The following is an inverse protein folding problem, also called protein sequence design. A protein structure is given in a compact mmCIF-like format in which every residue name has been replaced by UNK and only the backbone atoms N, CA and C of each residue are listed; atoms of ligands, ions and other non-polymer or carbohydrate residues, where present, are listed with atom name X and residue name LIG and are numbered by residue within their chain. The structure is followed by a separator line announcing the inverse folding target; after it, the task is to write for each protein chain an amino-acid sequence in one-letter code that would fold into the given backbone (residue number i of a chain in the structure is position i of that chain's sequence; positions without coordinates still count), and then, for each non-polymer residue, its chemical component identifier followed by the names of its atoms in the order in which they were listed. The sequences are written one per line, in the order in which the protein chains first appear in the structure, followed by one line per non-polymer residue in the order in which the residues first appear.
data_IF_071653101198
#
_entry.id   IF_071653101198
#
_cell.length_a   1.000
_cell.length_b   1.000
_cell.length_c   1.000
_cell.angle_alpha   90.00
_cell.angle_beta   90.00
_cell.angle_gamma   90.00
#
_symmetry.space_group_name_H-M   'P 1'
#
loop_
_entity.id
_entity.type
_entity.pdbx_description
1 polymer ?
#
# COMPACT_ATOMS: atom_id res chain seq x y z
N UNK A 1 -8.38 -19.87 16.14
CA UNK A 1 -7.28 -19.18 16.47
C UNK A 1 -7.66 -18.82 17.88
N UNK A 2 -6.44 -18.97 19.04
CA UNK A 2 -6.05 -18.32 20.11
C UNK A 2 -5.42 -17.33 20.27
N UNK A 3 -5.04 -16.26 21.26
CA UNK A 3 -4.12 -15.07 20.79
C UNK A 3 -3.04 -15.28 20.58
N UNK A 4 -2.36 -16.13 21.29
CA UNK A 4 -0.98 -16.96 20.90
C UNK A 4 -0.67 -16.48 19.42
N UNK A 5 -1.59 -17.12 18.75
CA UNK A 5 -0.78 -18.04 17.22
C UNK A 5 -0.75 -16.15 16.72
N UNK A 6 -1.12 -15.67 17.06
CA UNK A 6 -1.48 -13.78 15.94
C UNK A 6 -0.14 -13.30 16.84
N UNK A 7 0.05 -13.39 18.12
CA UNK A 7 1.44 -13.12 18.35
C UNK A 7 3.04 -13.30 18.28
N UNK A 8 2.60 -14.95 17.58
CA UNK A 8 3.33 -16.10 17.05
C UNK A 8 3.97 -15.42 15.74
N UNK A 9 2.63 -14.96 15.44
CA UNK A 9 2.85 -14.33 13.48
C UNK A 9 3.70 -13.44 13.63
N UNK A 10 3.01 -12.42 14.02
CA UNK A 10 3.62 -11.43 13.97
C UNK A 10 4.97 -10.89 14.46
N UNK A 11 5.24 -11.65 16.04
CA UNK A 11 6.66 -11.87 16.58
C UNK A 11 7.39 -12.34 15.83
N UNK A 12 7.02 -13.29 14.90
CA UNK A 12 7.47 -14.19 13.91
C UNK A 12 8.26 -13.19 12.50
N UNK A 13 7.13 -12.58 12.13
CA UNK A 13 7.06 -11.70 10.95
C UNK A 13 8.38 -10.56 11.65
N UNK A 14 8.37 -9.74 12.67
CA UNK A 14 8.72 -8.87 13.15
C UNK A 14 10.12 -9.12 13.16
N UNK A 15 10.57 -10.17 13.96
CA UNK A 15 11.87 -10.78 13.82
C UNK A 15 12.76 -11.29 12.61
N UNK A 16 11.74 -11.73 11.69
CA UNK A 16 12.12 -12.16 10.42
C UNK A 16 12.89 -10.90 9.59
N UNK A 17 12.21 -10.29 9.54
CA UNK A 17 11.91 -8.41 8.89
C UNK A 17 13.42 -7.86 9.43
N UNK A 18 13.50 -7.76 11.01
CA UNK A 18 14.36 -7.48 11.94
C UNK A 18 16.08 -8.01 11.67
N UNK A 19 15.47 -9.48 11.11
CA UNK A 19 17.22 -10.44 11.13
C UNK A 19 17.14 -10.23 9.35
N UNK A 20 16.81 -10.00 8.55
CA UNK A 20 16.79 -10.11 7.58
C UNK A 20 16.70 -8.63 6.63
N UNK A 21 16.75 -7.33 7.34
CA UNK A 21 16.57 -6.24 6.88
C UNK A 21 18.72 -6.03 6.35
N UNK A 22 19.41 -6.15 7.03
CA UNK A 22 20.55 -6.18 6.49
C UNK A 22 21.23 -7.03 5.28
N UNK A 23 20.55 -8.48 4.88
CA UNK A 23 20.99 -8.67 4.01
C UNK A 23 20.10 -8.42 2.49
N UNK A 24 18.57 -7.71 2.81
CA UNK A 24 17.37 -7.34 1.93
C UNK A 24 18.06 -6.35 1.63
N UNK A 25 19.01 -5.36 2.34
CA UNK A 25 19.45 -4.41 1.41
C UNK A 25 20.38 -3.93 0.52
N UNK A 26 20.97 -5.69 0.24
CA UNK A 26 21.85 -5.96 -1.37
C UNK A 26 20.83 -6.44 -2.76
N UNK A 27 19.36 -6.32 -2.13
CA UNK A 27 18.39 -7.28 -2.70
C UNK A 27 17.44 -5.73 -3.36
N UNK A 28 17.49 -6.11 -4.93
CA UNK A 28 16.34 -4.99 -5.28
C UNK A 28 14.98 -5.46 -5.23
N UNK A 29 14.64 -6.19 -3.71
CA UNK A 29 13.25 -6.70 -3.37
C UNK A 29 12.59 -5.65 -2.22
N UNK A 30 11.08 -5.14 -2.72
CA UNK A 30 10.59 -4.42 -1.77
C UNK A 30 9.65 -5.00 -0.75
N UNK A 31 9.73 -4.09 0.69
CA UNK A 31 9.35 -5.45 0.96
C UNK A 31 8.24 -5.70 1.08
N UNK A 32 7.00 -5.30 0.22
CA UNK A 32 5.57 -5.12 0.11
C UNK A 32 5.86 -6.58 -0.89
N UNK A 33 6.99 -6.90 -1.15
CA UNK A 33 6.76 -8.36 -2.24
C UNK A 33 6.93 -9.44 -1.51
N UNK A 34 7.91 -9.03 -0.55
CA UNK A 34 8.28 -10.14 0.95
C UNK A 34 6.83 -10.85 1.63
N UNK A 35 6.65 -9.14 2.06
CA UNK A 35 5.14 -9.42 3.04
C UNK A 35 4.12 -10.38 2.32
N UNK A 36 3.62 -10.20 0.84
CA UNK A 36 3.14 -10.60 -0.48
C UNK A 36 3.05 -11.76 -0.14
N UNK A 37 4.48 -12.22 -0.10
CA UNK A 37 4.83 -13.67 -0.83
C UNK A 37 4.74 -14.96 0.98
N UNK A 38 5.02 -13.71 1.67
CA UNK A 38 4.70 -14.49 2.85
C UNK A 38 3.73 -14.96 3.00
N UNK A 39 2.27 -13.87 3.01
CA UNK A 39 1.18 -14.14 3.16
C UNK A 39 0.66 -15.31 2.24
N UNK A 40 1.13 -15.66 1.05
CA UNK A 40 0.96 -16.21 0.26
C UNK A 40 1.43 -17.84 0.13
N UNK A 41 2.58 -17.63 0.77
CA UNK A 41 3.01 -19.06 1.55
C UNK A 41 2.27 -19.48 2.99
N UNK A 42 1.88 -18.32 3.67
CA UNK A 42 1.14 -19.22 5.27
C UNK A 42 0.13 -18.68 5.16
N UNK A 43 -0.70 -18.16 4.07
CA UNK A 43 -2.24 -18.19 3.94
C UNK A 43 -2.61 -19.57 3.25
N UNK A 44 -4.20 -19.80 2.79
CA UNK A 44 -4.59 -21.38 2.30
C UNK A 44 -4.36 -21.62 0.92
N UNK A 45 -3.42 -20.33 0.28
CA UNK A 45 -2.54 -21.51 -1.04
C UNK A 45 -1.59 -22.50 -1.05
N UNK A 46 -0.86 -22.26 -0.15
CA UNK A 46 0.07 -23.32 0.37
C UNK A 46 0.32 -24.08 1.31
N UNK A 47 0.21 -23.44 2.83
CA UNK A 47 0.13 -23.88 4.02
C UNK A 47 -0.59 -24.24 4.70
N UNK A 48 -1.79 -23.57 4.27
CA UNK A 48 -3.20 -23.69 4.63
C UNK A 48 -3.47 -23.26 6.36
N UNK A 49 -2.10 -22.66 6.98
CA UNK A 49 -1.71 -22.34 8.39
C UNK A 49 -2.52 -20.78 8.67
N UNK A 50 -3.13 -20.00 7.38
CA UNK A 50 -4.01 -19.08 8.35
C UNK A 50 -4.79 -18.89 7.42
N UNK A 51 -6.05 -19.31 7.49
CA UNK A 51 -7.36 -18.63 6.65
C UNK A 51 -8.15 -17.28 7.39
N UNK A 52 -7.95 -16.39 6.84
CA UNK A 52 -8.23 -14.92 6.80
C UNK A 52 -9.61 -14.91 5.61
N UNK A 53 -10.41 -14.91 6.01
CA UNK A 53 -11.91 -14.29 5.00
C UNK A 53 -12.14 -12.76 4.76
N UNK A 54 -11.73 -12.32 3.98
CA UNK A 54 -12.03 -10.55 3.86
C UNK A 54 -13.34 -10.43 4.22
N UNK A 55 -14.43 -10.80 4.29
CA UNK A 55 -16.00 -11.11 3.70
C UNK A 55 -16.60 -11.19 5.02
N UNK A 56 -15.74 -12.33 5.90
CA UNK A 56 -16.83 -12.71 7.33
C UNK A 56 -15.85 -11.81 7.95
N UNK A 57 -14.70 -10.92 7.89
CA UNK A 57 -13.66 -10.32 9.01
C UNK A 57 -13.41 -9.07 8.34
N UNK A 58 -14.81 -8.13 7.73
CA UNK A 58 -14.53 -6.89 7.58
C UNK A 58 -14.61 -5.78 8.22
N UNK A 59 -15.07 -6.13 9.19
CA UNK A 59 -15.20 -5.29 10.50
C UNK A 59 -13.58 -4.37 10.94
N UNK A 60 -12.54 -5.81 10.94
CA UNK A 60 -11.67 -5.32 11.31
C UNK A 60 -10.42 -5.11 10.66
N UNK A 61 -10.68 -5.83 9.43
CA UNK A 61 -9.66 -5.20 7.98
C UNK A 61 -9.65 -3.87 7.88
N UNK A 62 -11.05 -3.47 8.26
CA UNK A 62 -11.80 -1.91 7.65
C UNK A 62 -11.23 -1.42 9.26
N UNK A 63 -11.05 -1.32 10.48
CA UNK A 63 -10.21 -1.02 11.03
C UNK A 63 -9.07 -0.81 11.23
N UNK A 64 -8.49 -1.82 11.17
CA UNK A 64 -7.18 -2.15 10.93
C UNK A 64 -6.20 -1.39 9.72
N UNK A 65 -6.91 -1.34 8.32
CA UNK A 65 -6.65 -0.69 7.32
C UNK A 65 -6.96 0.93 7.42
N UNK A 66 -7.91 1.50 8.22
CA UNK A 66 -8.17 2.85 8.61
C UNK A 66 -7.08 2.96 9.49
N UNK A 67 -6.67 2.40 10.74
CA UNK A 67 -5.37 2.99 11.29
C UNK A 67 -4.04 3.04 10.63
N UNK A 68 -3.67 2.01 10.06
CA UNK A 68 -2.35 1.93 8.95
C UNK A 68 -2.56 3.34 8.04
N UNK A 69 -3.87 3.51 7.56
CA UNK A 69 -4.19 4.63 6.53
C UNK A 69 -3.89 6.41 7.12
N UNK A 70 -4.67 6.20 8.38
CA UNK A 70 -4.47 7.68 9.04
C UNK A 70 -2.78 7.60 9.83
N UNK A 71 -2.19 6.38 10.31
CA UNK A 71 -0.66 6.58 10.54
C UNK A 71 0.21 6.89 9.09
N UNK A 72 -0.02 6.28 8.53
CA UNK A 72 0.74 6.67 7.08
C UNK A 72 0.50 7.97 6.83
N UNK A 73 -0.47 8.66 6.67
CA UNK A 73 -1.30 9.94 6.10
C UNK A 73 -0.46 10.68 7.00
N UNK A 74 -0.77 10.78 8.44
CA UNK A 74 0.29 11.41 9.10
C UNK A 74 1.49 11.46 9.33
N UNK A 75 2.33 10.51 9.46
CA UNK A 75 3.85 10.54 8.91
C UNK A 75 3.89 10.91 7.50
N UNK A 76 3.80 11.36 6.68
CA UNK A 76 4.23 11.92 5.42
C UNK A 76 3.70 13.20 5.72
N UNK A 77 2.62 13.41 6.25
CA UNK A 77 2.16 15.02 6.59
C UNK A 77 2.96 15.56 7.24
N UNK A 78 3.48 15.08 8.44
CA UNK A 78 4.87 15.89 9.42
C UNK A 78 6.43 16.09 8.83
N UNK A 79 6.37 14.97 7.80
CA UNK A 79 7.95 15.09 7.01
C UNK A 79 7.49 15.98 5.81
N UNK A 80 7.12 16.79 5.20
CA UNK A 80 6.80 17.35 4.60
C UNK A 80 6.80 18.50 4.68
N UNK A 81 8.35 18.84 3.74
CA UNK A 81 8.71 20.53 3.97
C UNK A 81 8.49 21.60 2.86
N UNK A 82 7.25 21.78 3.57
CA UNK A 82 6.94 22.86 2.75
C UNK A 82 6.26 24.51 3.18
N UNK A 83 6.62 25.13 3.39
CA UNK A 83 5.88 26.47 3.28
C UNK A 83 4.58 26.31 2.76
N UNK A 84 3.35 27.08 2.44
CA UNK A 84 2.46 26.95 1.95
C UNK A 84 2.58 28.52 0.84
N UNK A 85 2.60 27.70 -0.27
CA UNK A 85 2.97 28.63 -1.38
C UNK A 85 2.12 28.23 -2.84
N UNK A 86 1.39 28.93 -3.12
CA UNK A 86 0.84 28.33 -4.21
C UNK A 86 0.71 27.68 -5.59
N UNK A 87 1.93 28.52 -6.39
CA UNK A 87 3.32 28.17 -6.70
C UNK A 87 3.30 26.73 -7.09
N UNK A 88 4.22 26.02 -5.63
CA UNK A 88 4.51 24.72 -5.41
C UNK A 88 3.32 23.75 -5.56
N UNK A 89 2.31 24.21 -4.64
CA UNK A 89 1.03 23.31 -4.30
C UNK A 89 0.49 22.93 -5.65
N UNK A 90 0.77 23.74 -7.18
CA UNK A 90 0.11 23.08 -7.83
C UNK A 90 0.55 22.22 -8.85
N UNK A 91 1.60 21.52 -8.71
CA UNK A 91 2.10 20.53 -9.38
C UNK A 91 1.36 19.25 -8.24
N UNK A 92 1.38 19.22 -6.90
CA UNK A 92 0.77 18.11 -6.26
C UNK A 92 -0.62 17.80 -6.26
N UNK A 93 -1.17 19.08 -6.71
CA UNK A 93 -2.71 19.26 -6.35
C UNK A 93 -2.95 18.76 -7.90
N UNK A 94 -2.19 18.89 -9.14
CA UNK A 94 -3.12 18.56 -10.50
C UNK A 94 -2.57 16.84 -10.95
N UNK A 95 -1.63 16.57 -9.94
CA UNK A 95 -1.60 15.21 -9.87
C UNK A 95 -2.31 14.41 -9.05
N UNK A 96 -2.95 14.83 -7.90
CA UNK A 96 -3.74 14.06 -6.92
C UNK A 96 -5.29 14.44 -8.23
N UNK A 97 -5.84 15.70 -8.48
CA UNK A 97 -6.91 15.65 -8.99
C UNK A 97 -7.13 15.25 -10.52
N UNK A 98 -6.14 16.04 -11.31
CA UNK A 98 -6.21 15.73 -13.39
C UNK A 98 -5.52 14.14 -13.38
N UNK A 99 -4.56 14.23 -13.18
CA UNK A 99 -3.88 12.21 -13.07
C UNK A 99 -4.02 11.77 -12.54
N UNK A 100 -5.07 11.44 -11.26
CA UNK A 100 -5.32 10.62 -11.12
C UNK A 100 -6.99 9.81 -11.34
N UNK A 101 -8.11 11.33 -11.69
CA UNK A 101 -9.04 11.38 -12.29
C UNK A 101 -9.06 10.63 -13.65
N UNK A 102 -7.63 10.72 -14.79
CA UNK A 102 -7.45 10.03 -15.57
C UNK A 102 -7.07 8.68 -15.75
N UNK A 103 -6.43 8.59 -14.89
CA UNK A 103 -5.94 6.71 -13.89
C UNK A 103 -7.12 6.52 -14.09
N UNK A 104 -7.75 6.94 -13.24
CA UNK A 104 -9.13 6.30 -12.54
C UNK A 104 -10.47 5.66 -13.89
N UNK A 105 -10.59 6.88 -15.10
CA UNK A 105 -11.00 6.88 -16.12
C UNK A 105 -10.71 5.38 -16.92
N UNK A 106 -9.16 5.86 -17.43
CA UNK A 106 -8.37 4.70 -18.20
C UNK A 106 -8.92 3.03 -17.50
N UNK A 107 -8.63 3.16 -16.31
CA UNK A 107 -8.93 2.00 -15.80
C UNK A 107 -10.39 1.45 -15.85
N UNK A 108 -11.45 2.30 -15.47
CA UNK A 108 -12.50 2.01 -16.00
C UNK A 108 -12.85 2.17 -17.04
N UNK A 109 -12.50 2.27 -18.09
CA UNK A 109 -12.85 1.98 -19.76
C UNK A 109 -12.36 0.54 -19.94
N UNK A 110 -10.96 0.49 -19.51
CA UNK A 110 -10.21 -1.28 -19.58
C UNK A 110 -11.17 -1.94 -18.99
N UNK A 111 -11.60 -1.96 -18.03
CA UNK A 111 -12.44 -2.71 -16.97
C UNK A 111 -14.18 -3.05 -17.71
N UNK A 112 -14.16 -1.73 -18.30
CA UNK A 112 -15.82 -2.15 -19.08
C UNK A 112 -15.68 -2.61 -20.20
N UNK A 113 -14.64 -2.18 -20.92
CA UNK A 113 -14.65 -2.25 -22.71
C UNK A 113 -13.66 -4.53 -22.99
N UNK A 114 -12.59 -4.46 -21.90
CA UNK A 114 -12.35 -5.38 -22.60
C UNK A 114 -12.22 -6.62 -21.20
N UNK A 115 -12.65 -6.67 -20.08
CA UNK A 115 -13.22 -7.47 -18.83
C UNK A 115 -14.61 -7.42 -18.76
N UNK A 116 -15.30 -6.88 -19.88
CA UNK A 116 -16.77 -6.78 -19.37
C UNK A 116 -17.53 -6.43 -18.54
N UNK A 117 -16.80 -5.87 -17.32
CA UNK A 117 -17.41 -5.30 -16.03
C UNK A 117 -18.07 -4.24 -16.18
N UNK A 118 -19.10 -4.03 -15.64
CA UNK A 118 -20.28 -3.43 -14.92
C UNK A 118 -19.72 -1.98 -14.93
N UNK A 119 -19.87 -0.79 -15.56
CA UNK A 119 -19.21 0.70 -15.36
C UNK A 119 -18.73 1.53 -13.72
N UNK A 120 -19.44 0.77 -13.11
CA UNK A 120 -19.70 0.86 -11.34
C UNK A 120 -18.50 0.74 -11.01
N UNK A 121 -18.43 -0.85 -11.65
CA UNK A 121 -17.10 -1.86 -10.97
C UNK A 121 -16.00 -1.88 -11.58
N UNK A 122 -15.75 -0.89 -12.33
CA UNK A 122 -14.79 -0.68 -13.45
C UNK A 122 -14.12 1.00 -12.89
N UNK A 123 -14.87 2.09 -12.54
CA UNK A 123 -14.52 2.93 -11.53
C UNK A 123 -14.07 2.52 -10.51
N UNK A 124 -14.73 1.73 -9.71
CA UNK A 124 -14.55 1.58 -8.17
C UNK A 124 -12.57 0.84 -8.25
N UNK A 125 -12.63 -0.14 -9.23
CA UNK A 125 -11.88 -0.45 -9.60
C UNK A 125 -10.12 0.45 -9.88
N UNK A 126 -10.61 1.18 -11.03
CA UNK A 126 -10.01 2.83 -10.90
C UNK A 126 -9.63 3.19 -9.35
N UNK A 127 -10.70 3.47 -8.67
CA UNK A 127 -10.35 4.04 -7.64
C UNK A 127 -9.12 3.81 -6.73
N UNK A 128 -9.67 2.16 -6.66
CA UNK A 128 -8.58 1.54 -5.76
C UNK A 128 -6.97 1.25 -6.35
N UNK A 129 -7.03 1.17 -7.52
CA UNK A 129 -5.75 1.12 -8.73
C UNK A 129 -4.75 2.79 -8.64
N UNK A 130 -5.57 3.71 -8.67
CA UNK A 130 -4.81 5.05 -9.15
C UNK A 130 -4.24 5.34 -8.17
N UNK A 131 -4.74 5.58 -6.78
CA UNK A 131 -3.88 6.24 -5.83
C UNK A 131 -2.33 5.42 -5.61
N UNK A 132 -1.86 6.99 -5.72
CA UNK A 132 0.22 6.01 -6.02
C UNK A 132 0.45 6.11 -4.09
N UNK A 133 0.97 4.88 -3.63
CA UNK A 133 1.27 4.73 -2.24
C UNK A 133 2.30 5.72 -1.81
N UNK A 134 1.89 6.57 -0.70
CA UNK A 134 2.36 7.71 -0.10
C UNK A 134 4.08 6.45 1.02
N UNK A 135 3.79 5.04 1.24
CA UNK A 135 4.39 4.87 2.17
C UNK A 135 5.53 3.92 1.57
N UNK A 136 5.29 3.12 0.32
CA UNK A 136 6.18 2.54 -0.70
C UNK A 136 7.34 3.43 -1.34
N UNK A 137 6.18 4.80 -1.76
CA UNK A 137 7.29 6.26 -2.09
C UNK A 137 8.64 6.39 -1.36
N UNK A 138 8.07 6.61 0.21
CA UNK A 138 9.01 7.56 1.07
C UNK A 138 10.15 6.48 1.52
N UNK A 139 10.29 4.99 1.22
CA UNK A 139 11.27 4.20 1.40
C UNK A 139 11.94 4.19 0.51
N UNK A 140 11.88 5.31 -0.95
CA UNK A 140 12.51 5.39 -1.80
C UNK A 140 12.97 6.71 -2.02
N UNK A 141 12.50 7.51 -0.90
CA UNK A 141 12.59 8.88 -0.88
C UNK A 141 14.31 9.30 -0.46
N UNK A 142 14.67 10.29 -1.10
CA UNK A 142 16.31 10.38 -0.99
C UNK A 142 16.81 10.66 0.45
N UNK A 143 17.71 10.29 0.81
CA UNK A 143 17.97 10.47 2.28
C UNK A 143 18.35 12.01 2.86
N UNK A 144 18.65 12.40 1.80
CA UNK A 144 20.00 13.81 2.20
C UNK A 144 18.96 15.00 1.07
N UNK A 145 19.16 16.45 1.87
CA UNK A 145 18.62 17.93 1.09
C UNK A 145 19.94 17.73 0.09
N UNK A 146 19.12 18.13 -0.99
CA UNK A 146 20.25 18.26 -1.91
C UNK A 146 20.54 17.29 -3.27
N UNK A 147 19.99 16.13 -3.12
CA UNK A 147 19.97 14.97 -4.38
C UNK A 147 19.35 15.61 -5.59
N UNK A 148 19.83 15.53 -6.35
CA UNK A 148 18.97 15.79 -8.14
C UNK A 148 18.46 15.04 -8.66
N UNK A 149 18.34 13.77 -8.52
CA UNK A 149 18.35 12.38 -9.67
C UNK A 149 16.80 12.30 -9.34
#
# INVERSE_FOLDING_TARGET
MTNAQWFLLVGGLLLARGLTAPLLQRLPVTPAIIYLAVGLLVGPTMFDAFHFNPLKQSALLEVLTEVVVLISLFSAGVKMPTPFSFARWRAPILLATVSMTVSVGLVAAFAYFLLGLPIGAGILLGAILAPTDPVLATDVQIRHPGDRD
#
